data_IF_452880888812
#
_entry.id   IF_452880888812
#
_cell.length_a   1.000
_cell.length_b   1.000
_cell.length_c   1.000
_cell.angle_alpha   90.00
_cell.angle_beta   90.00
_cell.angle_gamma   90.00
#
_symmetry.space_group_name_H-M   'P 1'
#
loop_
_entity.id
_entity.type
_entity.pdbx_description
1 polymer ?
#
# COMPACT_ATOMS: atom_id res chain seq x y z
N UNK A 1 -6.64 11.56 29.50
CA UNK A 1 -6.65 11.47 28.76
C UNK A 1 -7.29 11.63 28.65
N UNK A 2 -7.18 11.45 28.32
CA UNK A 2 -7.48 11.67 27.63
C UNK A 2 -7.28 10.98 26.26
N UNK A 3 -6.89 10.60 25.67
CA UNK A 3 -7.16 10.22 25.06
C UNK A 3 -6.38 9.82 24.59
N UNK A 4 -6.59 9.67 24.07
CA UNK A 4 -5.86 9.19 23.24
C UNK A 4 -6.47 8.56 21.88
N UNK A 5 -7.43 8.72 22.01
CA UNK A 5 -7.92 8.45 20.37
C UNK A 5 -7.78 9.50 19.97
N UNK A 6 -7.55 10.57 20.59
CA UNK A 6 -6.69 11.88 19.70
C UNK A 6 -5.49 11.59 19.17
N UNK A 7 -4.96 10.52 19.15
CA UNK A 7 -3.63 10.46 18.41
C UNK A 7 -4.01 10.07 17.36
N UNK A 8 -4.96 10.24 16.32
CA UNK A 8 -5.23 10.10 14.85
C UNK A 8 -5.43 11.37 14.11
N UNK A 9 -4.45 11.13 13.52
CA UNK A 9 -4.21 12.22 12.45
C UNK A 9 -4.96 12.09 10.95
N UNK A 10 -6.02 13.07 10.45
CA UNK A 10 -6.71 13.09 9.38
C UNK A 10 -6.32 13.58 8.16
N UNK A 11 -5.49 12.99 7.13
CA UNK A 11 -5.14 14.17 6.28
C UNK A 11 -5.78 13.82 4.69
N UNK A 12 -6.22 14.79 4.69
CA UNK A 12 -7.75 15.27 3.44
C UNK A 12 -7.60 15.67 2.14
N UNK A 13 -5.52 15.73 1.45
CA UNK A 13 -5.63 16.46 0.47
C UNK A 13 -4.54 16.23 -0.38
N UNK A 14 -4.82 15.11 -1.11
CA UNK A 14 -3.84 14.39 -1.86
C UNK A 14 -2.60 13.96 -1.09
N UNK A 15 -2.29 13.14 -0.76
CA UNK A 15 -1.61 12.08 0.25
C UNK A 15 -0.47 11.95 -0.57
N UNK A 16 0.90 12.22 -0.33
CA UNK A 16 2.36 11.34 -0.55
C UNK A 16 3.07 11.14 0.29
N UNK A 17 3.29 9.77 0.60
CA UNK A 17 4.52 9.50 1.38
C UNK A 17 5.29 8.62 0.73
N UNK A 18 6.31 9.28 0.99
CA UNK A 18 7.80 7.83 0.53
C UNK A 18 7.70 6.88 1.57
N UNK A 19 8.45 5.82 1.08
CA UNK A 19 9.41 4.92 1.75
C UNK A 19 10.81 4.48 2.11
N UNK A 20 11.20 4.74 2.51
CA UNK A 20 12.86 4.83 2.70
C UNK A 20 13.35 2.83 3.21
N UNK A 21 14.65 2.62 2.93
CA UNK A 21 14.54 1.29 3.96
C UNK A 21 15.53 1.87 5.17
N UNK A 22 16.39 1.02 5.83
CA UNK A 22 17.20 0.83 6.79
C UNK A 22 17.90 1.76 6.50
N UNK A 23 18.64 2.01 5.28
CA UNK A 23 19.89 2.15 4.79
C UNK A 23 19.27 4.17 4.29
N UNK A 24 18.48 3.76 4.25
CA UNK A 24 17.76 5.78 3.69
C UNK A 24 17.25 5.59 2.35
N UNK A 25 17.26 4.80 1.91
CA UNK A 25 17.33 4.57 0.28
C UNK A 25 15.98 4.91 -0.07
N UNK A 26 15.40 5.22 -1.00
CA UNK A 26 13.90 5.22 -1.22
C UNK A 26 13.45 4.38 -1.62
N UNK A 27 12.35 3.41 -1.28
CA UNK A 27 11.59 2.35 -1.84
C UNK A 27 10.35 2.13 -2.74
N UNK A 28 10.00 2.74 -2.35
CA UNK A 28 8.45 3.26 -2.79
C UNK A 28 7.77 4.60 -2.85
N UNK A 29 6.55 4.78 -3.49
CA UNK A 29 5.61 6.14 -2.70
C UNK A 29 4.20 5.59 -2.88
N UNK A 30 3.70 6.22 -2.53
CA UNK A 30 2.56 6.00 -1.89
C UNK A 30 1.45 7.52 -1.83
N UNK A 31 0.56 7.27 -2.62
CA UNK A 31 -0.10 8.40 -2.74
C UNK A 31 -1.96 8.02 -2.99
N UNK A 32 -2.76 8.90 -2.40
CA UNK A 32 -3.53 8.65 -1.90
C UNK A 32 -4.90 10.26 -1.83
N UNK A 33 -6.22 9.57 -1.56
CA UNK A 33 -7.30 11.42 -2.01
C UNK A 33 -7.07 11.43 -0.35
N UNK A 34 -7.00 10.60 0.62
CA UNK A 34 -6.61 10.59 2.59
C UNK A 34 -6.00 10.00 2.76
N UNK A 35 -5.46 10.34 4.29
CA UNK A 35 -4.89 9.09 5.10
C UNK A 35 -5.06 9.39 6.60
N UNK A 36 -5.24 8.39 7.07
CA UNK A 36 -5.27 8.53 8.64
C UNK A 36 -3.75 7.38 9.40
N UNK A 37 -3.38 8.25 10.29
CA UNK A 37 -1.93 8.08 10.64
C UNK A 37 -2.30 8.20 12.45
N UNK A 38 -1.99 7.02 12.78
CA UNK A 38 -2.35 6.68 14.34
C UNK A 38 -1.16 6.99 15.29
N UNK A 39 -1.33 7.82 15.79
CA UNK A 39 0.29 8.42 16.28
C UNK A 39 1.06 7.56 17.40
N UNK A 40 0.26 7.09 17.76
CA UNK A 40 0.49 5.88 19.03
C UNK A 40 0.82 4.16 18.15
N UNK A 41 0.79 4.05 17.47
CA UNK A 41 1.43 2.68 16.88
C UNK A 41 2.12 3.25 15.48
N UNK A 42 1.93 4.43 15.32
CA UNK A 42 2.58 4.87 13.53
C UNK A 42 2.26 3.79 12.69
N UNK A 43 0.85 3.56 12.85
CA UNK A 43 0.47 2.75 11.67
C UNK A 43 -0.39 4.01 10.86
N UNK A 44 -1.15 3.52 9.55
CA UNK A 44 -1.55 4.76 8.24
C UNK A 44 -2.42 4.13 7.42
N UNK A 45 -3.18 4.52 7.60
CA UNK A 45 -4.16 4.21 6.53
C UNK A 45 -4.39 5.01 5.44
N UNK A 46 -4.11 4.19 4.52
CA UNK A 46 -4.36 5.52 2.84
C UNK A 46 -5.73 4.79 2.32
N UNK A 47 -6.42 5.88 1.94
CA UNK A 47 -7.59 5.59 1.14
C UNK A 47 -8.16 6.92 0.07
N UNK A 48 -8.80 5.98 -0.97
CA UNK A 48 -8.97 6.79 -1.67
C UNK A 48 -8.35 7.08 -2.88
N UNK A 49 -8.35 6.25 -4.24
CA UNK A 49 -7.79 5.88 -5.11
C UNK A 49 -6.24 5.84 -4.76
N UNK A 50 -5.93 4.81 -4.04
CA UNK A 50 -4.47 4.31 -3.54
C UNK A 50 -3.37 3.94 -4.82
N UNK A 51 -2.09 4.96 -4.72
CA UNK A 51 -1.34 3.73 -5.76
C UNK A 51 0.07 4.01 -5.14
N UNK A 52 0.31 2.74 -5.17
CA UNK A 52 1.45 2.89 -4.34
C UNK A 52 2.49 2.33 -5.64
N UNK A 53 3.74 3.11 -6.19
CA UNK A 53 4.75 2.91 -7.08
C UNK A 53 6.09 2.11 -6.25
N UNK A 54 6.79 1.13 -6.53
CA UNK A 54 7.91 0.74 -5.64
C UNK A 54 9.11 1.24 -6.78
N UNK A 55 9.93 1.73 -6.27
CA UNK A 55 11.56 1.85 -7.57
C UNK A 55 11.98 0.50 -8.18
N UNK A 56 10.99 -0.94 -7.85
CA UNK A 56 11.25 -1.73 -8.92
C UNK A 56 10.58 -1.78 -9.90
N UNK A 57 9.72 -0.73 -10.14
CA UNK A 57 8.51 -1.02 -11.26
C UNK A 57 7.24 -1.20 -10.88
N UNK A 58 6.91 -2.45 -9.59
CA UNK A 58 5.68 -2.91 -9.48
C UNK A 58 4.78 -1.12 -9.09
N UNK A 59 3.60 -1.30 -9.51
CA UNK A 59 2.39 -0.30 -9.25
C UNK A 59 1.23 -1.09 -9.01
N UNK A 60 0.76 -0.54 -7.28
CA UNK A 60 -0.16 -1.30 -6.97
C UNK A 60 -1.48 -0.22 -7.07
N UNK A 61 -2.89 -1.26 -7.26
CA UNK A 61 -4.00 0.38 -7.11
C UNK A 61 -4.80 -0.76 -6.11
N UNK A 62 -5.66 0.29 -5.59
CA UNK A 62 -6.23 -0.35 -4.26
C UNK A 62 -7.05 1.11 -3.72
N UNK A 63 -8.23 1.03 -2.96
CA UNK A 63 -9.22 1.87 -2.53
C UNK A 63 -8.88 2.28 -1.39
N UNK A 64 -7.72 1.35 -1.02
CA UNK A 64 -7.49 1.70 0.38
C UNK A 64 -6.17 0.63 0.38
N UNK A 65 -5.24 0.95 1.80
CA UNK A 65 -4.00 0.58 2.15
C UNK A 65 -3.07 1.10 3.32
N UNK A 66 -3.03 0.12 4.00
CA UNK A 66 -2.73 0.11 5.57
C UNK A 66 -1.54 0.05 5.85
N UNK A 67 -0.42 0.63 6.27
CA UNK A 67 1.30 0.64 6.31
C UNK A 67 1.06 0.23 7.98
N UNK A 68 1.31 -1.13 8.42
CA UNK A 68 1.75 -1.16 10.02
C UNK A 68 3.06 -1.22 10.47
N UNK A 69 3.83 -0.33 10.86
CA UNK A 69 4.92 -0.03 11.48
C UNK A 69 5.91 -0.98 12.27
N UNK A 70 4.35 -2.17 13.12
CA UNK A 70 5.24 -2.59 13.53
C UNK A 70 5.84 -4.25 12.75
N UNK A 71 5.01 -4.39 11.71
CA UNK A 71 5.44 -5.29 10.83
C UNK A 71 6.12 -4.86 9.92
N UNK A 72 6.43 -3.55 9.55
CA UNK A 72 6.39 -2.98 8.62
C UNK A 72 6.38 -3.59 6.84
N UNK A 73 4.71 -3.71 6.93
CA UNK A 73 4.05 -4.05 6.01
C UNK A 73 2.90 -3.36 5.22
N UNK A 74 2.92 -3.55 3.95
CA UNK A 74 1.63 -2.85 3.44
C UNK A 74 0.57 -3.81 3.00
N UNK A 75 -0.65 -3.84 3.71
CA UNK A 75 -1.61 -4.79 3.01
C UNK A 75 -3.05 -4.24 3.20
N UNK A 76 -4.18 -4.84 2.28
CA UNK A 76 -5.65 -4.19 2.22
C UNK A 76 -6.52 -5.70 2.23
N UNK A 77 -7.19 -5.53 2.35
CA UNK A 77 -8.22 -6.61 2.02
C UNK A 77 -9.35 -6.25 0.94
N UNK A 78 -9.30 -5.13 0.35
CA UNK A 78 -10.08 -4.88 -0.68
C UNK A 78 -9.52 -5.10 -2.47
N UNK A 79 -10.35 -4.96 -3.30
CA UNK A 79 -10.00 -5.27 -4.53
C UNK A 79 -8.69 -4.62 -4.87
N UNK A 80 -7.16 -5.50 -5.76
CA UNK A 80 -6.57 -4.43 -6.15
C UNK A 80 -6.32 -4.94 -7.34
N UNK A 81 -5.48 -4.24 -8.17
CA UNK A 81 -4.66 -4.14 -9.39
C UNK A 81 -3.19 -3.93 -9.25
N UNK A 82 -2.73 -5.06 -9.70
CA UNK A 82 -0.69 -4.65 -9.73
C UNK A 82 -0.88 -4.76 -11.01
N UNK A 83 0.62 -3.60 -11.38
CA UNK A 83 1.07 -3.80 -13.15
C UNK A 83 2.55 -3.93 -12.73
N UNK A 84 2.93 -4.49 -13.47
CA UNK A 84 4.46 -4.46 -13.92
C UNK A 84 5.33 -4.45 -14.34
N UNK A 85 6.48 -3.89 -14.66
CA UNK A 85 7.33 -3.50 -15.66
C UNK A 85 7.65 -4.04 -16.96
N UNK A 86 7.21 -5.41 -16.96
CA UNK A 86 6.44 -6.17 -18.06
C UNK A 86 5.22 -6.07 -18.46
N UNK A 87 4.56 -5.09 -18.12
CA UNK A 87 3.04 -4.56 -18.27
C UNK A 87 2.05 -5.52 -17.83
N UNK A 88 2.49 -6.67 -17.32
CA UNK A 88 1.23 -7.87 -16.62
C UNK A 88 0.58 -7.09 -15.91
N UNK A 89 -0.73 -7.25 -15.91
CA UNK A 89 -1.71 -6.88 -14.92
C UNK A 89 -2.37 -7.82 -13.75
N UNK A 90 -2.41 -7.79 -12.77
CA UNK A 90 -2.86 -8.49 -12.25
C UNK A 90 -3.95 -8.39 -11.24
N UNK A 91 -4.62 -8.98 -11.09
CA UNK A 91 -6.18 -8.60 -10.30
C UNK A 91 -6.79 -9.69 -9.28
N UNK A 92 -7.34 -8.85 -7.70
CA UNK A 92 -7.21 -9.87 -6.95
C UNK A 92 -7.60 -9.20 -6.07
N UNK A 93 -7.97 -9.73 -4.60
CA UNK A 93 -8.45 -9.36 -3.61
C UNK A 93 -7.47 -9.48 -2.37
N UNK A 94 -7.36 -8.33 -1.46
CA UNK A 94 -6.09 -8.52 -0.94
C UNK A 94 -4.57 -8.45 -1.19
N UNK A 95 -4.08 -7.97 -0.60
CA UNK A 95 -2.58 -7.90 -0.95
C UNK A 95 -1.54 -7.37 0.45
N UNK A 96 -0.16 -8.37 0.61
CA UNK A 96 0.30 -7.81 1.36
C UNK A 96 2.08 -7.73 0.67
N UNK A 97 2.73 -6.70 1.09
CA UNK A 97 4.13 -6.94 0.53
C UNK A 97 4.74 -5.89 1.91
N UNK A 98 6.04 -6.56 1.64
CA UNK A 98 6.92 -5.35 2.44
C UNK A 98 7.19 -3.80 1.52
N UNK A 99 7.59 -2.99 2.47
CA UNK A 99 7.13 -1.53 1.97
C UNK A 99 8.11 -0.94 0.44
N UNK A 100 9.30 -1.81 0.51
CA UNK A 100 9.98 -2.14 -0.85
C UNK A 100 9.03 -2.80 -1.86
N UNK A 101 7.79 -3.56 -1.68
CA UNK A 101 7.20 -4.31 -2.73
C UNK A 101 7.73 -5.10 -3.12
N UNK A 102 9.57 -5.78 -2.76
CA UNK A 102 9.63 -6.69 -3.24
C UNK A 102 8.89 -8.05 -3.36
N UNK A 103 8.60 -8.58 -1.96
CA UNK A 103 8.00 -9.77 -1.88
C UNK A 103 6.64 -9.33 -1.40
N UNK A 104 6.32 -9.51 -2.48
CA UNK A 104 4.39 -9.14 -2.68
C UNK A 104 3.72 -10.38 -2.56
N UNK A 105 2.25 -10.25 -2.46
CA UNK A 105 1.20 -11.40 -2.55
C UNK A 105 0.17 -10.94 -2.55
N UNK A 106 -1.05 -11.93 -3.36
CA UNK A 106 -2.35 -11.37 -3.39
C UNK A 106 -3.03 -12.54 -2.72
N UNK A 107 -3.79 -11.92 -1.93
CA UNK A 107 -4.10 -12.93 -0.72
C UNK A 107 -5.31 -13.61 -1.36
N UNK A 108 -6.35 -13.58 -2.68
CA UNK A 108 -6.94 -14.11 -3.17
C UNK A 108 -7.00 -13.92 -4.74
N UNK A 109 -5.85 -14.52 -5.88
CA UNK A 109 -6.02 -13.63 -6.95
C UNK A 109 -7.08 -13.75 -7.32
N UNK A 110 -7.87 -13.67 -8.86
CA UNK A 110 -9.02 -13.13 -9.53
C UNK A 110 -8.99 -13.14 -10.40
N UNK A 111 -8.55 -13.19 -11.67
CA UNK A 111 -7.95 -12.72 -12.46
C UNK A 111 -7.13 -12.39 -13.45
N UNK A 112 -6.39 -13.19 -14.52
CA UNK A 112 -4.90 -12.70 -14.96
C UNK A 112 -5.70 -12.10 -16.16
N UNK A 113 -5.15 -10.73 -16.22
CA UNK A 113 -5.09 -10.58 -18.00
C UNK A 113 -4.51 -10.99 -19.19
N UNK A 114 -4.54 -11.65 -19.63
CA UNK A 114 -3.13 -11.65 -21.34
C UNK A 114 -2.83 -13.34 -20.67
N UNK A 115 -3.49 -13.55 -19.44
CA UNK A 115 -2.67 -15.18 -19.72
C UNK A 115 -3.52 -16.13 -18.37
N UNK A 116 -3.38 -17.20 -18.98
CA UNK A 116 -4.09 -18.40 -18.47
C UNK A 116 -3.47 -18.70 -16.70
N UNK A 117 -3.93 -18.49 -16.03
CA UNK A 117 -3.59 -18.80 -14.79
C UNK A 117 -3.75 -20.01 -14.63
N UNK A 118 -2.94 -21.03 -14.69
CA UNK A 118 -3.11 -21.84 -14.60
C UNK A 118 -2.23 -23.30 -13.57
#
# INVERSE_FOLDING_TARGET
EKYNEKEFILLDSNVTVDFYDSKEQHTSILTSKKAEVDQSSNNMKAMGNVVAVSDSGITLYSETLTWNSKDEKLHTKENIMITTLEKDTLYGVGFESDSDMKNWKILSPSGVTGRELE
#
